data_IF_205045548293
#
_entry.id   IF_205045548293
#
_cell.length_a   1.000
_cell.length_b   1.000
_cell.length_c   1.000
_cell.angle_alpha   90.00
_cell.angle_beta   90.00
_cell.angle_gamma   90.00
#
_symmetry.space_group_name_H-M   'P 1'
#
loop_
_entity.id
_entity.type
_entity.pdbx_description
1 polymer ?
#
# COMPACT_ATOMS: atom_id res chain seq x y z
N UNK A 1 1.33 11.39 68.24
CA UNK A 1 0.46 11.40 69.94
C UNK A 1 0.61 13.20 70.11
N UNK A 2 -0.69 13.16 69.71
CA UNK A 2 -1.75 13.39 70.43
C UNK A 2 -3.01 13.04 69.82
N UNK A 3 -3.65 12.58 70.21
CA UNK A 3 -4.94 12.61 69.36
C UNK A 3 -6.59 13.35 69.34
N UNK A 4 -7.61 13.30 68.99
CA UNK A 4 -8.70 13.52 69.36
C UNK A 4 -9.33 14.91 69.46
N UNK A 5 -10.60 15.19 69.15
CA UNK A 5 -11.68 14.09 68.13
C UNK A 5 -12.91 15.46 68.42
N UNK A 6 -13.40 14.73 67.07
CA UNK A 6 -15.39 15.29 67.97
C UNK A 6 -15.49 16.13 67.82
N UNK A 7 -17.20 16.59 67.53
CA UNK A 7 -18.22 15.99 66.18
C UNK A 7 -19.55 16.91 66.12
N UNK A 8 -19.86 16.55 65.38
CA UNK A 8 -21.28 16.27 65.39
C UNK A 8 -22.04 17.16 63.89
N UNK A 9 -22.06 15.85 62.98
CA UNK A 9 -23.14 15.33 63.11
C UNK A 9 -25.07 15.88 62.54
N UNK A 10 -25.28 14.80 61.57
CA UNK A 10 -27.28 14.58 61.42
C UNK A 10 -27.10 14.96 60.05
N UNK A 11 -27.53 13.84 59.43
CA UNK A 11 -28.39 12.48 59.58
C UNK A 11 -28.94 11.58 58.73
N UNK A 12 -28.15 10.72 57.99
CA UNK A 12 -29.05 9.78 57.43
C UNK A 12 -30.64 9.25 58.07
N UNK A 13 -31.49 8.79 57.48
CA UNK A 13 -30.94 8.04 55.96
C UNK A 13 -32.41 7.03 55.48
N UNK A 14 -32.26 5.55 54.80
CA UNK A 14 -33.00 5.01 54.11
C UNK A 14 -33.96 5.36 52.65
N UNK A 15 -33.69 4.48 51.68
CA UNK A 15 -34.78 3.64 51.00
C UNK A 15 -34.46 3.57 49.21
N UNK A 16 -34.28 2.17 48.98
CA UNK A 16 -34.21 1.60 47.68
C UNK A 16 -35.24 1.29 46.93
N UNK A 17 -36.30 0.67 45.79
CA UNK A 17 -35.35 0.52 44.63
C UNK A 17 -36.64 1.04 43.77
N UNK A 18 -36.74 1.20 42.49
CA UNK A 18 -37.44 0.90 41.01
C UNK A 18 -37.26 1.40 39.90
N UNK A 19 -37.12 0.98 38.59
CA UNK A 19 -37.37 0.71 37.27
C UNK A 19 -38.24 2.21 36.32
N UNK A 20 -37.05 2.64 35.61
CA UNK A 20 -37.59 2.82 34.61
C UNK A 20 -37.20 2.58 33.28
N UNK A 21 -37.89 1.59 32.36
CA UNK A 21 -37.50 1.11 31.23
C UNK A 21 -37.49 2.39 30.12
N UNK A 22 -36.31 1.84 29.15
CA UNK A 22 -36.79 2.53 28.36
C UNK A 22 -35.76 2.39 27.52
N UNK A 23 -34.75 1.82 26.49
CA UNK A 23 -33.86 2.11 25.20
C UNK A 23 -33.06 1.06 25.01
N UNK A 24 -33.05 0.33 23.95
CA UNK A 24 -32.61 -0.81 23.31
C UNK A 24 -30.79 -0.10 23.15
N UNK A 25 -29.96 -0.74 23.69
CA UNK A 25 -28.57 -0.33 23.01
C UNK A 25 -28.50 -0.30 21.43
N UNK A 26 -28.82 1.00 20.83
CA UNK A 26 -27.81 1.04 20.03
C UNK A 26 -26.16 0.28 20.00
N UNK A 27 -26.23 -0.72 19.05
CA UNK A 27 -24.73 -1.23 18.99
C UNK A 27 -23.89 -0.41 18.32
N UNK A 28 -23.30 0.29 19.11
CA UNK A 28 -22.34 1.24 18.57
C UNK A 28 -21.17 -0.11 17.59
N UNK A 29 -21.66 0.20 16.55
CA UNK A 29 -20.13 -0.94 15.56
C UNK A 29 -18.68 0.09 16.61
N UNK A 30 -18.14 -1.40 17.38
CA UNK A 30 -17.18 -1.38 17.62
C UNK A 30 -15.98 -0.91 16.76
N UNK A 31 -15.84 0.02 16.46
CA UNK A 31 -14.86 0.59 15.37
C UNK A 31 -13.40 -0.18 15.73
N UNK A 32 -13.02 -1.67 14.45
CA UNK A 32 -12.40 -2.65 15.11
C UNK A 32 -11.08 -2.03 14.23
N UNK A 33 -10.26 -0.93 15.53
CA UNK A 33 -8.88 -0.68 15.20
C UNK A 33 -8.11 -2.21 14.22
N UNK A 34 -7.54 -1.45 13.56
CA UNK A 34 -6.55 -2.61 12.88
C UNK A 34 -5.70 -2.49 12.97
N UNK A 35 -4.52 -3.35 12.94
CA UNK A 35 -3.16 -3.13 13.22
C UNK A 35 -2.57 -3.47 11.99
N UNK A 36 -1.33 -2.61 11.43
CA UNK A 36 -0.63 -2.27 10.36
C UNK A 36 0.50 -2.31 10.63
N UNK A 37 1.34 -2.67 10.15
CA UNK A 37 2.76 -2.78 10.06
C UNK A 37 3.29 -1.23 9.11
N UNK A 38 4.52 -0.58 9.71
CA UNK A 38 4.84 0.82 9.39
C UNK A 38 5.18 0.67 7.98
N UNK A 39 5.34 -0.27 7.11
CA UNK A 39 5.54 -0.48 5.27
C UNK A 39 3.81 -0.47 4.96
N UNK A 40 3.11 -1.19 5.52
CA UNK A 40 1.84 -1.63 4.62
C UNK A 40 1.01 0.05 5.51
N UNK A 41 1.26 0.65 6.27
CA UNK A 41 0.46 1.97 6.38
C UNK A 41 0.82 3.20 5.16
N UNK A 42 2.67 3.02 5.48
CA UNK A 42 2.98 4.13 4.23
C UNK A 42 2.37 3.92 2.48
N UNK A 43 2.42 2.45 2.05
CA UNK A 43 1.51 2.04 0.58
C UNK A 43 0.54 2.34 0.92
N UNK A 44 -0.58 2.42 1.90
CA UNK A 44 -1.56 2.81 1.70
C UNK A 44 -1.78 4.28 1.79
N UNK A 45 -1.09 4.89 2.29
CA UNK A 45 -1.34 6.51 2.59
C UNK A 45 -0.19 7.69 1.93
N UNK A 46 -0.15 7.03 0.55
CA UNK A 46 1.57 7.74 0.12
C UNK A 46 1.69 9.01 0.78
N UNK A 47 0.62 10.05 0.13
CA UNK A 47 0.72 11.48 1.02
C UNK A 47 1.10 11.83 2.17
N UNK A 48 0.86 10.86 2.84
CA UNK A 48 1.92 11.20 4.08
C UNK A 48 2.92 11.46 4.77
N UNK A 49 3.73 10.59 3.40
CA UNK A 49 5.42 10.63 3.30
C UNK A 49 5.76 11.50 2.14
N UNK A 50 4.27 12.33 1.52
CA UNK A 50 5.33 13.05 0.34
C UNK A 50 5.07 12.22 -0.68
N UNK A 51 4.86 10.64 -1.01
CA UNK A 51 4.79 10.09 -1.84
C UNK A 51 3.87 10.07 -3.04
N UNK A 52 3.19 10.96 -3.38
CA UNK A 52 1.66 11.50 -3.88
C UNK A 52 1.54 11.35 -5.28
N UNK A 53 3.02 12.29 -5.72
CA UNK A 53 2.82 13.04 -6.63
C UNK A 53 4.25 12.78 -7.28
N UNK A 54 4.72 12.20 -8.49
CA UNK A 54 6.00 12.13 -8.74
C UNK A 54 6.95 13.17 -8.79
N UNK A 55 6.76 14.49 -8.82
CA UNK A 55 7.47 15.76 -8.81
C UNK A 55 8.14 15.25 -7.65
N UNK A 56 6.64 15.30 -6.41
CA UNK A 56 6.83 15.63 -5.06
C UNK A 56 7.94 14.49 -4.37
N UNK A 57 7.89 13.41 -5.12
CA UNK A 57 8.80 12.33 -4.46
C UNK A 57 9.82 12.36 -4.56
N UNK A 58 10.25 12.84 -5.81
CA UNK A 58 11.70 13.04 -6.08
C UNK A 58 12.14 14.00 -5.49
N UNK A 59 11.21 15.11 -4.81
CA UNK A 59 12.19 16.34 -4.27
C UNK A 59 12.20 15.75 -2.69
N UNK A 60 11.30 14.79 -2.08
CA UNK A 60 11.22 14.39 -1.04
C UNK A 60 12.34 13.56 -1.04
N UNK A 61 12.47 12.67 -2.02
CA UNK A 61 13.34 11.70 -2.08
C UNK A 61 15.34 12.39 -1.87
N UNK A 62 15.13 13.15 -2.16
CA UNK A 62 16.63 14.28 -3.06
C UNK A 62 16.81 14.67 -1.27
N UNK A 63 15.86 15.54 -0.64
CA UNK A 63 15.71 16.23 0.55
C UNK A 63 16.68 14.79 1.64
N UNK A 64 15.56 13.94 1.59
CA UNK A 64 15.80 13.26 2.87
C UNK A 64 17.41 12.69 2.80
N UNK A 65 17.90 12.24 1.58
CA UNK A 65 19.27 12.30 1.25
C UNK A 65 20.23 12.38 2.15
N UNK A 66 20.12 14.32 1.51
CA UNK A 66 20.98 14.75 1.88
C UNK A 66 20.99 15.13 3.16
N UNK A 67 19.78 15.75 4.07
CA UNK A 67 19.47 15.86 5.59
C UNK A 67 20.09 14.71 6.13
N UNK A 68 19.84 13.65 5.83
CA UNK A 68 20.74 12.26 6.13
C UNK A 68 22.08 12.49 6.37
N UNK A 69 22.67 12.67 4.91
CA UNK A 69 23.60 13.35 4.84
C UNK A 69 24.58 14.47 5.56
N UNK A 70 24.26 15.59 5.59
CA UNK A 70 24.12 16.21 6.37
C UNK A 70 23.99 15.92 8.15
N UNK A 71 23.64 14.85 8.43
CA UNK A 71 23.18 14.85 9.86
C UNK A 71 24.31 13.84 10.34
N UNK A 72 24.58 12.93 9.42
CA UNK A 72 25.61 11.69 9.41
C UNK A 72 27.25 13.00 10.16
N UNK A 73 27.28 13.49 9.01
CA UNK A 73 28.73 14.55 8.77
C UNK A 73 28.80 15.62 10.02
N UNK A 74 27.89 16.30 10.84
CA UNK A 74 27.28 16.85 12.23
C UNK A 74 27.89 15.72 13.06
N UNK A 75 27.45 14.17 12.86
CA UNK A 75 27.56 13.74 14.18
C UNK A 75 29.11 13.24 14.52
N UNK A 76 29.93 13.51 13.45
CA UNK A 76 31.21 13.39 13.29
C UNK A 76 32.16 14.15 13.29
N UNK A 77 31.86 15.87 13.57
CA UNK A 77 32.20 16.89 12.99
C UNK A 77 33.54 17.45 12.08
N UNK A 78 32.87 16.40 10.97
CA UNK A 78 33.47 16.70 9.85
C UNK A 78 32.51 17.89 8.83
N UNK A 79 33.54 18.23 8.23
CA UNK A 79 32.87 19.15 7.01
C UNK A 79 32.25 18.71 5.82
N UNK A 80 31.03 18.40 5.65
CA UNK A 80 30.71 17.13 4.45
C UNK A 80 31.08 17.72 3.00
N UNK A 81 31.22 16.84 2.36
CA UNK A 81 31.22 16.93 0.77
C UNK A 81 29.97 15.90 0.19
N UNK A 82 29.22 16.69 -0.35
CA UNK A 82 28.17 15.74 -1.01
C UNK A 82 27.92 16.21 -2.04
N UNK A 83 27.80 14.65 -3.21
CA UNK A 83 27.77 14.64 -4.51
C UNK A 83 26.09 13.64 -4.81
N UNK A 84 25.25 14.84 -5.38
CA UNK A 84 24.14 14.27 -5.49
C UNK A 84 24.01 14.15 -7.20
N UNK A 85 23.35 13.02 -7.76
CA UNK A 85 23.35 12.53 -8.79
C UNK A 85 21.71 11.59 -9.04
N UNK A 86 21.29 12.40 -10.14
CA UNK A 86 19.55 12.10 -10.61
C UNK A 86 20.35 11.24 -11.92
N UNK A 87 19.67 10.35 -12.17
CA UNK A 87 19.63 9.66 -13.66
C UNK A 87 18.49 9.21 -14.17
N UNK A 88 17.80 9.95 -15.30
CA UNK A 88 16.73 8.64 -15.82
C UNK A 88 17.18 7.56 -16.33
N UNK A 89 15.86 6.26 -15.93
CA UNK A 89 16.14 4.90 -15.88
C UNK A 89 15.01 4.27 -16.90
N UNK A 90 15.51 3.44 -17.61
CA UNK A 90 14.52 2.40 -18.08
C UNK A 90 13.36 1.75 -16.74
N UNK A 91 12.47 1.45 -17.40
CA UNK A 91 11.71 0.50 -16.31
C UNK A 91 12.55 -1.12 -16.36
N UNK A 92 13.18 -1.10 -17.68
CA UNK A 92 13.86 -2.20 -17.00
C UNK A 92 15.16 -2.60 -16.58
N UNK A 93 15.48 -1.73 -16.49
CA UNK A 93 16.95 -1.20 -15.43
C UNK A 93 16.09 -1.50 -13.16
N UNK A 94 15.21 -0.28 -13.77
CA UNK A 94 14.37 -0.47 -12.48
C UNK A 94 13.89 -1.78 -11.67
N UNK A 95 13.55 -2.91 -12.78
CA UNK A 95 12.58 -3.71 -12.34
C UNK A 95 13.73 -4.17 -12.00
N UNK A 96 15.01 -4.79 -12.75
CA UNK A 96 15.99 -5.41 -12.43
C UNK A 96 17.03 -5.28 -11.15
N UNK A 97 17.32 -3.38 -10.56
CA UNK A 97 17.93 -3.10 -9.20
C UNK A 97 16.65 -3.46 -8.22
N UNK A 98 15.16 -3.59 -8.93
CA UNK A 98 14.88 -3.89 -7.32
C UNK A 98 14.59 -5.83 -7.22
N UNK A 99 15.19 -6.26 -7.98
CA UNK A 99 15.06 -8.16 -7.92
C UNK A 99 13.92 -8.45 -8.75
N UNK A 100 13.55 -7.53 -9.48
CA UNK A 100 12.11 -8.05 -10.28
C UNK A 100 12.36 -8.87 -11.30
N UNK A 101 13.27 -9.37 -11.39
CA UNK A 101 13.67 -10.30 -12.59
C UNK A 101 12.97 -11.23 -13.11
N UNK A 102 12.05 -11.46 -13.72
CA UNK A 102 11.46 -12.50 -14.06
C UNK A 102 12.50 -13.44 -14.18
N UNK A 103 12.77 -14.41 -12.84
CA UNK A 103 12.99 -15.98 -13.54
C UNK A 103 12.04 -17.18 -13.89
N UNK A 104 12.71 -17.33 -15.20
CA UNK A 104 11.75 -18.43 -15.67
C UNK A 104 11.97 -19.36 -14.74
N UNK A 105 11.09 -20.43 -14.20
CA UNK A 105 10.74 -21.55 -13.63
C UNK A 105 12.51 -22.76 -14.48
N UNK A 106 13.27 -22.97 -14.01
CA UNK A 106 14.49 -23.77 -15.29
C UNK A 106 14.15 -25.11 -14.91
N UNK A 107 13.02 -25.59 -13.78
CA UNK A 107 12.18 -27.33 -14.18
C UNK A 107 10.85 -27.00 -13.48
N UNK A 108 10.10 -26.88 -14.41
CA UNK A 108 8.61 -26.95 -14.77
C UNK A 108 8.04 -28.34 -14.10
N UNK A 109 8.88 -29.73 -13.58
CA UNK A 109 8.81 -30.91 -13.64
C UNK A 109 8.55 -30.99 -12.55
N UNK A 110 8.97 -30.08 -10.96
CA UNK A 110 9.40 -29.66 -9.75
C UNK A 110 8.29 -29.01 -9.20
N UNK A 111 7.47 -28.61 -9.31
CA UNK A 111 6.14 -27.78 -9.12
C UNK A 111 4.39 -28.73 -9.12
N UNK A 112 4.04 -28.89 -7.95
CA UNK A 112 2.66 -30.00 -8.21
C UNK A 112 1.88 -28.93 -9.03
N UNK A 113 1.85 -27.69 -9.84
CA UNK A 113 1.09 -27.17 -10.74
C UNK A 113 1.96 -27.59 -12.28
N UNK A 114 3.08 -28.67 -12.43
CA UNK A 114 3.42 -29.07 -13.72
C UNK A 114 1.97 -29.67 -14.56
N UNK A 115 1.91 -28.42 -15.13
CA UNK A 115 1.08 -29.30 -16.85
C UNK A 115 1.82 -29.70 -17.70
N UNK A 116 1.92 -30.50 -18.24
CA UNK A 116 2.29 -31.40 -20.03
C UNK A 116 2.08 -30.00 -20.37
N UNK A 117 2.76 -30.44 -21.31
CA UNK A 117 2.67 -29.22 -22.81
C UNK A 117 1.22 -29.59 -23.61
N UNK A 118 0.68 -30.91 -23.54
CA UNK A 118 -0.34 -31.49 -24.22
C UNK A 118 -1.21 -31.11 -23.34
N UNK A 119 -0.98 -30.88 -22.15
CA UNK A 119 -2.43 -30.02 -20.94
C UNK A 119 -2.56 -28.83 -21.58
N UNK A 120 -0.97 -28.21 -21.31
CA UNK A 120 -1.70 -26.49 -21.40
C UNK A 120 -2.15 -26.36 -22.78
N UNK A 121 -1.46 -26.90 -23.57
CA UNK A 121 -2.12 -26.32 -25.34
C UNK A 121 -3.73 -26.95 -25.02
N UNK A 122 -3.58 -27.97 -24.44
CA UNK A 122 -5.36 -28.50 -24.54
C UNK A 122 -6.42 -27.32 -23.59
N UNK A 123 -5.82 -26.90 -22.67
CA UNK A 123 -6.46 -25.78 -21.93
C UNK A 123 -6.14 -24.54 -22.24
N UNK A 124 -5.39 -24.33 -23.30
CA UNK A 124 -5.37 -22.79 -23.54
C UNK A 124 -6.34 -23.02 -25.05
N UNK A 125 -6.25 -24.22 -25.73
CA UNK A 125 -7.57 -24.40 -26.64
C UNK A 125 -8.71 -24.51 -26.33
N UNK A 126 -9.19 -24.80 -25.32
CA UNK A 126 -10.49 -25.00 -24.55
C UNK A 126 -11.01 -22.77 -24.34
N UNK A 127 -9.82 -22.34 -23.37
CA UNK A 127 -10.20 -21.34 -22.84
C UNK A 127 -9.82 -19.93 -24.20
N UNK A 128 -9.54 -20.55 -24.90
CA UNK A 128 -9.54 -19.53 -26.74
C UNK A 128 -11.38 -20.20 -27.05
N UNK A 129 -11.30 -21.08 -27.03
CA UNK A 129 -13.25 -21.63 -27.48
C UNK A 129 -14.15 -21.01 -26.88
N UNK A 130 -13.53 -21.07 -25.67
CA UNK A 130 -14.95 -20.58 -24.60
C UNK A 130 -14.76 -18.78 -24.72
N UNK A 131 -13.61 -18.02 -24.77
CA UNK A 131 -13.62 -17.00 -25.25
C UNK A 131 -14.38 -16.56 -26.32
N UNK A 132 -13.84 -17.24 -27.15
CA UNK A 132 -14.85 -17.16 -28.64
C UNK A 132 -17.02 -17.30 -28.54
N UNK A 133 -16.53 -18.18 -27.66
CA UNK A 133 -17.97 -18.51 -27.55
C UNK A 133 -18.13 -17.11 -26.76
N UNK A 134 -17.65 -17.00 -25.62
CA UNK A 134 -18.29 -15.65 -25.26
C UNK A 134 -18.42 -14.02 -25.77
N UNK A 135 -17.36 -14.45 -27.00
CA UNK A 135 -17.55 -12.50 -27.56
C UNK A 135 -18.68 -12.83 -28.46
N UNK A 136 -18.80 -14.23 -29.30
CA UNK A 136 -20.13 -14.65 -29.97
C UNK A 136 -21.30 -13.98 -29.50
N UNK A 137 -21.30 -14.70 -27.91
CA UNK A 137 -22.64 -14.32 -27.11
C UNK A 137 -22.72 -12.96 -26.79
N UNK A 138 -21.48 -12.48 -26.57
CA UNK A 138 -21.49 -10.90 -26.04
C UNK A 138 -21.98 -10.25 -27.79
N UNK A 139 -21.39 -10.61 -28.82
CA UNK A 139 -21.68 -9.41 -29.73
C UNK A 139 -23.17 -10.21 -30.85
N UNK A 140 -23.78 -11.18 -30.01
CA UNK A 140 -24.98 -11.60 -30.12
C UNK A 140 -26.01 -10.25 -29.38
N UNK A 141 -25.57 -9.45 -28.56
CA UNK A 141 -26.53 -8.63 -28.25
C UNK A 141 -26.89 -7.94 -26.85
N UNK A 142 -26.14 -8.66 -25.69
CA UNK A 142 -26.32 -7.91 -24.21
C UNK A 142 -25.22 -6.67 -24.41
N UNK A 143 -25.59 -5.98 -24.50
CA UNK A 143 -25.13 -4.27 -24.22
C UNK A 143 -24.61 -3.93 -22.78
N UNK A 144 -23.18 -3.77 -22.62
CA UNK A 144 -22.36 -2.82 -21.96
C UNK A 144 -21.38 -2.28 -23.21
N UNK A 145 -20.84 -1.70 -23.29
CA UNK A 145 -19.95 -0.12 -23.62
C UNK A 145 -18.57 -0.88 -24.22
N UNK A 146 -18.24 -0.13 -25.00
CA UNK A 146 -16.83 -0.22 -26.08
C UNK A 146 -15.88 0.49 -25.38
N UNK A 147 -14.45 0.04 -25.89
CA UNK A 147 -13.43 0.92 -25.53
C UNK A 147 -13.00 1.55 -26.89
N UNK A 148 -12.09 2.31 -26.79
CA UNK A 148 -11.25 3.26 -28.13
C UNK A 148 -10.19 2.58 -28.18
N UNK A 149 -9.95 2.22 -29.35
CA UNK A 149 -9.06 1.79 -29.74
C UNK A 149 -7.46 2.80 -29.77
N UNK A 150 -6.51 2.22 -29.85
CA UNK A 150 -5.03 3.12 -29.76
C UNK A 150 -4.73 3.40 -30.89
N UNK A 151 -4.27 4.84 -30.70
CA UNK A 151 -3.20 5.52 -31.91
C UNK A 151 -2.30 6.43 -31.31
N UNK A 152 -0.92 5.78 -31.62
CA UNK A 152 0.20 7.11 -30.69
C UNK A 152 0.07 8.81 -30.95
N UNK A 153 0.11 9.32 -29.81
CA UNK A 153 0.74 10.61 -29.85
C UNK A 153 1.57 10.37 -28.14
N UNK A 154 2.65 10.79 -28.12
CA UNK A 154 3.51 10.62 -26.61
C UNK A 154 2.41 11.52 -25.92
N UNK A 155 2.20 10.37 -25.07
CA UNK A 155 1.34 10.55 -24.12
C UNK A 155 1.96 11.36 -22.81
N UNK A 156 1.23 12.68 -22.43
CA UNK A 156 1.71 13.26 -21.29
C UNK A 156 1.90 12.12 -20.46
N UNK A 157 2.14 11.70 -19.50
CA UNK A 157 1.85 10.79 -18.54
C UNK A 157 2.81 8.73 -18.81
N UNK A 158 4.00 9.09 -19.12
CA UNK A 158 4.76 8.49 -18.75
C UNK A 158 5.51 8.35 -17.89
N UNK A 159 5.80 6.60 -16.87
CA UNK A 159 6.52 7.06 -15.86
C UNK A 159 8.12 6.76 -15.82
N UNK A 160 8.59 8.04 -15.36
CA UNK A 160 10.17 8.14 -15.83
C UNK A 160 10.04 7.69 -13.96
N UNK A 161 11.34 6.61 -14.49
CA UNK A 161 11.74 6.43 -13.50
C UNK A 161 13.23 6.69 -13.02
N UNK A 162 13.70 7.17 -11.90
CA UNK A 162 15.31 8.04 -11.64
C UNK A 162 16.27 7.19 -10.08
N UNK A 163 16.94 7.04 -10.65
CA UNK A 163 17.95 6.90 -9.72
C UNK A 163 18.44 7.67 -9.19
N UNK A 164 18.33 7.96 -7.84
CA UNK A 164 18.92 9.29 -7.00
C UNK A 164 20.29 8.41 -6.32
N UNK A 165 21.39 9.30 -6.57
CA UNK A 165 22.56 8.30 -5.75
C UNK A 165 23.06 9.88 -4.95
N UNK A 166 23.28 9.37 -3.52
CA UNK A 166 24.11 10.55 -2.59
C UNK A 166 25.41 9.81 -2.18
N UNK A 167 26.30 10.75 -2.34
CA UNK A 167 27.38 10.08 -1.98
C UNK A 167 27.93 11.22 -0.98
#
# INVERSE_FOLDING_TARGET
>A
MVDVDTDSNDGSPVGQPKQKKGAKPKTAKESVLKQKSPAEFFAENKNIAGFDNPGKSLYTTVRELVENALDSAESIDELPVIEVTLEEISKGEFNTMIGLIDRERVDAELYDDFESVKAREKRLAKEAREQEKLSKSISLGKKLKEMPSAKGVKARGETSFFRVTCK
#
